data_IF_926024294960
#
_entry.id   IF_926024294960
#
_cell.length_a   1.000
_cell.length_b   1.000
_cell.length_c   1.000
_cell.angle_alpha   90.00
_cell.angle_beta   90.00
_cell.angle_gamma   90.00
#
_symmetry.space_group_name_H-M   'P 1'
#
loop_
_entity.id
_entity.type
_entity.pdbx_description
1 polymer ?
#
# COMPACT_ATOMS: atom_id res chain seq x y z
N UNK A 1 -6.74 10.36 17.19
CA UNK A 1 -6.25 11.78 17.70
C UNK A 1 -6.80 13.27 17.44
N UNK A 2 -7.13 13.69 18.74
CA UNK A 2 -7.74 15.00 18.61
C UNK A 2 -6.96 16.03 17.68
N UNK A 3 -8.19 16.54 16.75
CA UNK A 3 -8.02 17.60 15.86
C UNK A 3 -7.25 17.00 14.94
N UNK A 4 -7.26 15.56 14.57
CA UNK A 4 -6.49 15.10 13.60
C UNK A 4 -7.88 15.13 12.09
N UNK A 5 -7.90 15.56 11.02
CA UNK A 5 -8.60 15.15 9.94
C UNK A 5 -8.53 14.53 9.12
N UNK A 6 -9.12 13.17 8.86
CA UNK A 6 -8.16 12.23 7.67
C UNK A 6 -9.75 12.12 6.57
N UNK A 7 -9.59 12.34 5.10
CA UNK A 7 -10.20 12.97 4.14
C UNK A 7 -9.28 11.60 2.81
N UNK A 8 -10.42 11.18 2.32
CA UNK A 8 -9.89 10.28 0.97
C UNK A 8 -10.09 11.86 -0.56
N UNK A 9 -9.08 11.35 -1.25
CA UNK A 9 -9.42 12.63 -2.60
C UNK A 9 -9.14 11.42 -3.48
N UNK A 10 -9.84 11.69 -5.15
CA UNK A 10 -9.17 10.99 -6.30
C UNK A 10 -7.67 11.35 -6.65
N UNK A 11 -7.53 11.21 -7.73
CA UNK A 11 -6.15 11.46 -8.32
C UNK A 11 -6.10 13.09 -8.89
N UNK A 12 -7.16 13.79 -9.05
CA UNK A 12 -7.53 14.84 -9.11
C UNK A 12 -7.41 16.20 -7.95
N UNK A 13 -8.04 15.52 -7.24
CA UNK A 13 -7.53 15.43 -5.66
C UNK A 13 -9.44 16.82 -5.00
N UNK A 14 -9.94 16.10 -5.75
CA UNK A 14 -11.46 16.11 -5.18
C UNK A 14 -11.97 14.67 -4.32
N UNK A 15 -12.53 15.81 -2.97
CA UNK A 15 -12.80 14.77 -2.49
C UNK A 15 -13.98 14.04 -2.46
N UNK A 16 -13.11 12.64 -1.73
CA UNK A 16 -14.61 11.32 -1.78
C UNK A 16 -15.54 11.35 -1.15
N UNK A 17 -16.57 10.63 -1.08
CA UNK A 17 -17.41 10.01 -0.44
C UNK A 17 -17.20 9.39 0.49
N UNK A 18 -17.21 8.63 1.97
CA UNK A 18 -17.49 7.70 2.71
C UNK A 18 -18.55 6.97 2.56
N UNK A 19 -18.82 5.64 2.43
CA UNK A 19 -17.64 4.71 2.79
C UNK A 19 -16.76 4.97 1.01
N UNK A 20 -15.26 4.65 1.11
CA UNK A 20 -14.94 4.86 -0.21
C UNK A 20 -13.26 4.48 -0.38
N UNK A 21 -12.52 4.31 -1.40
CA UNK A 21 -11.12 4.21 -1.39
C UNK A 21 -10.63 5.11 -2.37
N UNK A 22 -9.55 5.81 -1.74
CA UNK A 22 -8.48 7.02 -2.67
C UNK A 22 -7.46 6.99 -1.88
N UNK A 23 -6.83 8.65 -2.43
CA UNK A 23 -5.22 9.41 -1.91
C UNK A 23 -5.73 9.05 -0.53
N UNK A 24 -5.15 8.84 0.47
CA UNK A 24 -5.26 9.50 1.97
C UNK A 24 -4.80 10.93 1.99
N UNK A 25 -5.61 12.14 2.61
CA UNK A 25 -5.14 13.39 3.15
C UNK A 25 -5.46 13.19 4.32
N UNK A 26 -4.62 14.36 5.19
CA UNK A 26 -4.49 14.48 6.75
C UNK A 26 -4.18 15.62 7.35
N UNK A 27 -4.73 16.41 7.49
CA UNK A 27 -4.58 17.78 8.68
C UNK A 27 -4.81 17.40 9.77
N UNK A 28 -4.01 18.30 10.51
CA UNK A 28 -3.86 18.48 11.77
C UNK A 28 -2.84 19.08 12.62
N UNK A 29 -2.24 19.32 13.96
CA UNK A 29 -1.26 19.67 14.40
C UNK A 29 -0.02 18.46 14.39
N UNK A 30 0.09 17.35 13.91
CA UNK A 30 0.98 16.82 13.66
C UNK A 30 1.61 16.47 12.14
N UNK A 31 0.94 17.28 11.24
CA UNK A 31 1.37 17.83 10.00
C UNK A 31 2.70 18.65 9.92
N UNK A 32 3.53 18.42 9.54
CA UNK A 32 4.79 19.12 9.71
C UNK A 32 4.08 20.56 8.63
N UNK A 33 5.49 21.47 9.15
CA UNK A 33 5.13 22.92 8.31
C UNK A 33 5.95 22.94 6.90
N UNK A 34 6.45 21.88 6.36
CA UNK A 34 7.01 22.30 5.19
C UNK A 34 8.59 20.86 5.09
N UNK A 35 8.92 20.90 4.01
CA UNK A 35 10.65 20.59 3.84
C UNK A 35 11.48 21.95 4.12
N UNK A 36 12.12 21.75 4.49
CA UNK A 36 13.16 22.76 5.36
C UNK A 36 13.99 23.47 4.07
N UNK A 37 13.57 24.43 3.34
CA UNK A 37 14.08 25.31 2.38
C UNK A 37 14.19 24.81 1.50
N UNK A 38 12.97 23.85 1.39
CA UNK A 38 12.05 23.60 -0.51
C UNK A 38 11.00 23.99 -0.05
N UNK A 39 10.19 25.19 -0.67
CA UNK A 39 9.34 25.44 -1.25
C UNK A 39 8.33 24.52 -1.77
N UNK A 40 8.94 24.07 -3.17
CA UNK A 40 8.57 23.42 -4.44
C UNK A 40 7.53 22.71 -3.61
N UNK A 41 8.92 21.75 -2.96
CA UNK A 41 8.50 19.95 -2.82
C UNK A 41 7.27 20.12 -1.50
N UNK A 42 7.18 21.42 -0.61
CA UNK A 42 5.85 21.29 0.23
C UNK A 42 5.31 21.37 0.02
N UNK A 43 4.56 22.60 -1.11
CA UNK A 43 3.59 23.14 -2.12
C UNK A 43 3.06 22.00 -2.96
N UNK A 44 3.74 20.91 -3.16
CA UNK A 44 3.00 19.83 -3.99
C UNK A 44 2.42 18.83 -3.11
N UNK A 45 2.88 18.84 -1.74
CA UNK A 45 2.24 18.12 -0.96
C UNK A 45 1.65 18.65 0.29
N UNK A 46 1.41 19.34 0.67
CA UNK A 46 0.92 20.63 1.31
C UNK A 46 -0.30 21.42 0.52
N UNK A 47 -1.63 21.25 0.07
CA UNK A 47 -2.45 21.94 -0.06
C UNK A 47 -2.76 23.19 0.40
N UNK A 48 -3.13 24.23 -0.57
CA UNK A 48 -3.02 25.89 -0.05
C UNK A 48 -4.61 25.72 1.18
N UNK A 49 -5.50 24.25 1.01
CA UNK A 49 -6.18 24.08 2.31
C UNK A 49 -5.43 23.58 3.78
N UNK A 50 -4.27 23.36 3.46
CA UNK A 50 -3.81 22.44 4.81
C UNK A 50 -3.67 21.40 5.13
N UNK A 51 -4.27 20.63 4.31
CA UNK A 51 -4.32 19.22 4.14
C UNK A 51 -2.81 18.36 3.35
N UNK A 52 -2.44 17.62 3.96
CA UNK A 52 -0.98 16.84 3.50
C UNK A 52 -1.62 15.57 2.81
N UNK A 53 -0.92 15.41 1.49
CA UNK A 53 -1.25 14.50 0.54
C UNK A 53 -0.17 13.31 0.94
N UNK A 54 -0.24 12.36 1.72
CA UNK A 54 0.83 10.98 2.25
C UNK A 54 0.61 10.40 1.37
N UNK A 55 0.56 10.68 -0.30
CA UNK A 55 0.62 9.43 -0.95
C UNK A 55 0.40 8.06 -0.95
N UNK A 56 -0.95 7.77 0.21
CA UNK A 56 -0.66 6.04 0.68
C UNK A 56 -2.43 6.19 0.14
N UNK A 57 -2.55 5.25 -0.40
CA UNK A 57 -4.13 4.73 -0.53
C UNK A 57 -4.45 3.77 0.36
N UNK A 58 -5.72 4.68 0.58
CA UNK A 58 -6.57 4.15 2.13
C UNK A 58 -8.32 4.01 1.67
N UNK A 59 -8.66 2.91 2.51
CA UNK A 59 -10.14 2.92 1.92
C UNK A 59 -10.61 3.81 3.60
N UNK A 60 -11.78 4.68 3.48
CA UNK A 60 -12.34 5.44 4.51
C UNK A 60 -13.49 4.65 5.46
N UNK A 61 -13.75 3.93 6.05
CA UNK A 61 -15.18 3.62 6.53
C UNK A 61 -16.15 4.81 7.11
N UNK A 62 -17.28 4.53 7.17
CA UNK A 62 -18.53 5.45 7.31
C UNK A 62 -17.97 6.22 8.90
N UNK A 63 -17.64 5.39 10.14
CA UNK A 63 -17.39 5.47 11.45
C UNK A 63 -15.83 5.67 11.33
N UNK A 64 -15.27 6.52 10.49
CA UNK A 64 -13.62 7.23 9.65
C UNK A 64 -12.72 6.40 10.29
N UNK A 65 -12.87 5.07 10.51
CA UNK A 65 -11.98 4.27 10.63
C UNK A 65 -11.02 4.25 8.84
N UNK A 66 -9.50 4.30 9.13
CA UNK A 66 -8.62 4.23 8.09
C UNK A 66 -8.05 3.06 7.84
N UNK A 67 -8.17 2.59 6.78
CA UNK A 67 -7.11 1.67 6.16
C UNK A 67 -6.02 1.59 5.30
N UNK A 68 -4.79 1.61 5.61
CA UNK A 68 -4.32 1.60 4.26
C UNK A 68 -4.25 0.51 3.44
N UNK A 69 -3.67 0.68 2.30
CA UNK A 69 -4.00 -0.68 1.39
C UNK A 69 -2.61 -0.78 0.53
N UNK A 70 -2.49 0.29 0.53
CA UNK A 70 -1.17 0.35 -0.39
C UNK A 70 -0.38 1.96 -0.60
N UNK A 71 0.56 2.31 -1.46
CA UNK A 71 1.16 3.58 -2.03
C UNK A 71 0.89 4.07 -3.14
N UNK A 72 0.27 5.07 -3.54
CA UNK A 72 0.10 5.78 -4.96
C UNK A 72 1.38 5.23 -5.87
N UNK A 73 2.22 5.54 -5.74
CA UNK A 73 3.46 5.06 -6.65
C UNK A 73 3.87 3.55 -6.70
N UNK A 74 3.34 2.94 -5.85
CA UNK A 74 3.58 1.37 -6.47
C UNK A 74 2.57 0.66 -6.56
N UNK A 75 1.31 1.38 -6.81
CA UNK A 75 0.11 0.86 -8.18
C UNK A 75 0.63 0.61 -8.93
N UNK A 76 0.77 -0.91 -9.20
CA UNK A 76 1.12 -1.75 -10.75
C UNK A 76 -0.77 -1.05 -11.72
N UNK A 77 -0.03 -0.87 -12.70
CA UNK A 77 -1.10 -0.48 -13.44
C UNK A 77 -0.90 -1.78 -14.88
N UNK A 78 -1.92 -2.54 -14.90
CA UNK A 78 -1.86 -3.48 -15.99
C UNK A 78 -2.20 -2.99 -17.74
N UNK A 79 -1.81 -3.39 -18.53
CA UNK A 79 -2.34 -3.43 -20.10
C UNK A 79 -3.38 -2.73 -20.63
N UNK A 80 -4.44 -3.31 -19.64
CA UNK A 80 -6.02 -2.78 -19.66
C UNK A 80 -6.29 -2.00 -18.70
N UNK A 81 -5.28 -1.47 -18.41
CA UNK A 81 -5.67 0.13 -17.35
C UNK A 81 -6.37 -0.27 -16.38
N UNK A 82 -6.44 -1.68 -15.47
CA UNK A 82 -6.61 -2.18 -13.95
C UNK A 82 -5.17 -1.30 -13.18
N UNK A 83 -5.89 -1.14 -12.05
CA UNK A 83 -5.11 -0.55 -11.24
C UNK A 83 -4.96 -1.68 -9.92
N UNK A 84 -3.64 -2.22 -9.91
CA UNK A 84 -3.31 -3.10 -8.72
C UNK A 84 -2.65 -2.91 -7.65
N UNK A 85 -2.54 -3.01 -6.23
CA UNK A 85 -2.57 -2.38 -5.04
C UNK A 85 -1.33 -4.02 -4.64
N UNK A 86 -0.11 -3.80 -5.17
CA UNK A 86 0.80 -5.23 -4.59
C UNK A 86 0.57 -5.30 -2.84
N UNK A 87 0.24 -4.93 -2.41
CA UNK A 87 1.24 -4.53 -0.75
C UNK A 87 -0.10 -5.85 -0.29
N UNK A 88 -1.65 -6.09 -0.60
CA UNK A 88 -2.40 -7.03 -0.01
C UNK A 88 -2.22 -8.15 -0.84
N UNK A 89 -1.65 -8.21 -1.62
CA UNK A 89 -1.26 -9.42 -2.81
C UNK A 89 -0.15 -9.77 -1.93
N UNK A 90 1.11 -9.31 -1.45
CA UNK A 90 2.11 -9.58 -1.18
C UNK A 90 2.60 -9.86 0.75
N UNK A 91 1.61 -9.62 0.97
CA UNK A 91 1.13 -10.01 2.26
C UNK A 91 0.70 -10.90 2.73
N UNK A 92 -0.15 -11.71 1.80
CA UNK A 92 -1.38 -12.69 1.69
C UNK A 92 -0.26 -14.09 1.10
N UNK A 93 0.60 -13.92 0.39
CA UNK A 93 1.86 -14.88 -0.38
C UNK A 93 2.72 -15.32 1.61
N UNK A 94 3.07 -14.11 1.97
CA UNK A 94 3.81 -13.88 3.20
C UNK A 94 3.13 -14.73 4.33
N UNK A 95 1.67 -15.06 3.95
CA UNK A 95 1.08 -15.76 5.04
C UNK A 95 1.59 -17.03 5.38
N UNK A 96 2.51 -17.60 4.20
CA UNK A 96 2.85 -18.80 3.75
C UNK A 96 4.60 -18.97 4.59
N UNK A 97 4.24 -20.25 6.08
CA UNK A 97 5.54 -19.88 6.55
C UNK A 97 6.65 -20.66 5.17
N UNK A 98 6.29 -21.08 4.31
CA UNK A 98 7.34 -21.48 3.20
C UNK A 98 7.69 -20.27 2.03
N UNK A 99 7.38 -19.05 2.15
CA UNK A 99 7.56 -17.87 1.66
C UNK A 99 8.05 -17.06 3.05
N UNK A 100 9.54 -16.66 2.38
CA UNK A 100 10.12 -15.76 3.33
C UNK A 100 9.90 -14.05 3.23
N UNK A 101 9.48 -14.09 1.19
CA UNK A 101 9.30 -12.73 1.04
C UNK A 101 9.03 -12.83 -0.56
N UNK A 102 7.96 -12.04 -0.63
CA UNK A 102 6.92 -12.25 -1.76
C UNK A 102 6.64 -10.58 -2.81
N UNK A 103 7.87 -9.90 -4.25
CA UNK A 103 6.94 -8.92 -4.34
C UNK A 103 6.57 -9.06 -5.62
N UNK A 104 5.22 -8.65 -5.92
CA UNK A 104 4.35 -8.88 -6.50
C UNK A 104 4.78 -7.42 -8.02
N UNK A 105 4.92 -8.13 -9.30
CA UNK A 105 5.34 -6.81 -10.44
C UNK A 105 4.19 -7.42 -11.56
N UNK A 106 4.11 -6.30 -12.38
CA UNK A 106 3.53 -6.49 -13.64
C UNK A 106 3.10 -5.33 -14.60
N UNK A 107 3.63 -4.20 -13.93
CA UNK A 107 3.80 -2.94 -14.82
C UNK A 107 3.62 -3.29 -16.39
N UNK A 108 2.42 -2.59 -16.75
CA UNK A 108 2.56 -2.37 -18.41
C UNK A 108 2.33 -3.47 -19.01
N UNK A 109 1.88 -4.81 -17.85
CA UNK A 109 1.97 -6.39 -18.37
C UNK A 109 0.82 -6.77 -18.42
N UNK A 110 0.35 -7.86 -19.41
CA UNK A 110 -1.27 -8.60 -19.38
C UNK A 110 -1.33 -9.39 -18.15
N UNK A 111 -0.57 -9.72 -17.20
CA UNK A 111 -0.70 -10.28 -15.86
C UNK A 111 0.21 -10.06 -15.13
N UNK A 112 -0.10 -10.29 -13.65
CA UNK A 112 0.62 -9.99 -12.90
C UNK A 112 1.35 -11.32 -12.62
N UNK A 113 2.96 -11.17 -12.28
CA UNK A 113 3.62 -12.47 -11.28
C UNK A 113 4.24 -11.81 -10.02
N UNK A 114 5.07 -12.98 -9.78
CA UNK A 114 4.81 -12.70 -8.27
C UNK A 114 6.64 -13.31 -8.15
N UNK A 115 7.93 -12.35 -7.54
CA UNK A 115 9.18 -12.71 -7.46
C UNK A 115 8.98 -13.45 -5.54
N UNK A 116 9.17 -14.26 -5.73
CA UNK A 116 9.07 -15.41 -4.32
C UNK A 116 10.91 -15.68 -3.87
N UNK A 117 10.70 -15.08 -2.67
CA UNK A 117 12.35 -16.05 -1.76
C UNK A 117 11.66 -16.49 -0.59
N UNK A 118 12.23 -17.94 -0.90
CA UNK A 118 11.56 -19.03 -0.47
C UNK A 118 12.26 -18.90 0.80
N UNK A 119 11.54 -19.64 2.00
CA UNK A 119 12.21 -19.94 3.42
C UNK A 119 12.88 -21.29 2.98
N UNK A 120 14.02 -21.30 3.01
CA UNK A 120 14.69 -22.41 2.78
C UNK A 120 14.77 -23.34 4.33
N UNK A 121 14.88 -22.78 5.14
CA UNK A 121 14.79 -23.71 6.71
C UNK A 121 13.36 -24.21 7.25
N UNK A 122 12.14 -24.05 6.30
CA UNK A 122 11.27 -24.49 6.62
C UNK A 122 10.61 -25.36 5.70
N UNK A 123 11.10 -25.55 4.48
CA UNK A 123 11.33 -26.19 2.88
C UNK A 123 12.06 -27.93 3.25
N UNK A 124 13.39 -27.21 3.71
CA UNK A 124 13.93 -28.57 4.63
C UNK A 124 13.25 -29.05 5.68
N UNK A 125 12.71 -28.53 6.45
CA UNK A 125 11.86 -29.29 7.61
C UNK A 125 11.05 -30.20 7.02
N UNK A 126 10.41 -29.63 5.60
CA UNK A 126 8.99 -30.33 5.19
C UNK A 126 9.86 -31.94 3.97
N UNK A 127 11.45 -31.11 3.86
CA UNK A 127 11.79 -32.53 2.84
C UNK A 127 12.21 -33.67 3.42
N UNK A 128 12.83 -33.32 4.66
CA UNK A 128 13.44 -34.58 5.66
C UNK A 128 12.08 -35.14 6.39
N UNK A 129 11.24 -34.80 6.66
CA UNK A 129 10.15 -35.24 6.99
C UNK A 129 9.25 -36.09 5.95
N UNK A 130 9.42 -35.98 4.35
CA UNK A 130 8.98 -36.86 3.66
C UNK A 130 10.16 -38.06 3.35
N UNK A 131 11.25 -37.73 3.50
CA UNK A 131 12.40 -38.68 3.50
C UNK A 131 11.91 -39.84 4.66
N UNK A 132 11.79 -39.32 5.55
CA UNK A 132 11.47 -40.47 6.56
C UNK A 132 10.48 -41.10 6.82
N UNK A 133 9.07 -41.21 5.98
CA UNK A 133 8.39 -41.75 6.26
C UNK A 133 8.12 -43.07 5.17
N UNK A 134 9.21 -43.33 4.09
CA UNK A 134 9.38 -44.10 2.96
C UNK A 134 10.32 -45.20 3.63
N UNK A 135 10.80 -45.33 4.90
CA UNK A 135 11.49 -46.61 5.37
C UNK A 135 10.39 -47.45 6.55
#
# INVERSE_FOLDING_TARGET
>A
MPGTVAEIRDIDGNKLKKPGKGILFVKGPQVMLGYYKDKEATCKIIGSDGFLNTGDIAKLSKDNVVQIIGREKDTIVLNNGENVEPAPIEIKLEESALIEKAVVVGQDQKFLGALILPNFEEINKISRKCWTKNF
#
